data_IF_122818599366
#
_entry.id   IF_122818599366
#
_cell.length_a   1.000
_cell.length_b   1.000
_cell.length_c   1.000
_cell.angle_alpha   90.00
_cell.angle_beta   90.00
_cell.angle_gamma   90.00
#
_symmetry.space_group_name_H-M   'P 1'
#
loop_
_entity.id
_entity.type
_entity.pdbx_description
1 polymer ?
#
# COMPACT_ATOMS: atom_id res chain seq x y z
N UNK A 1 -11.30 26.85 7.86
CA UNK A 1 -10.72 27.81 9.29
C UNK A 1 -11.26 26.99 10.25
N UNK A 2 -9.83 26.07 10.76
CA UNK A 2 -8.57 26.68 11.96
C UNK A 2 -9.77 27.01 13.23
N UNK A 3 -9.20 25.85 14.29
CA UNK A 3 -8.38 25.66 14.66
C UNK A 3 -8.21 24.66 15.75
N UNK A 4 -7.38 23.52 15.83
CA UNK A 4 -6.39 23.05 17.24
C UNK A 4 -7.26 23.05 18.49
N UNK A 5 -6.88 22.38 19.35
CA UNK A 5 -5.81 21.64 19.66
C UNK A 5 -5.70 20.95 21.29
N UNK A 6 -5.60 20.09 21.27
CA UNK A 6 -4.35 19.11 21.16
C UNK A 6 -3.91 18.76 22.30
N UNK A 7 -3.84 17.48 23.10
CA UNK A 7 -3.13 17.34 23.45
C UNK A 7 -2.59 17.59 25.26
N UNK A 8 -2.40 16.52 26.37
CA UNK A 8 -1.39 15.42 27.03
C UNK A 8 -1.93 14.57 27.52
N UNK A 9 -1.29 13.62 27.39
CA UNK A 9 -0.65 12.93 28.41
C UNK A 9 -1.07 12.91 29.63
N UNK A 10 -0.71 11.96 30.64
CA UNK A 10 0.04 11.19 30.57
C UNK A 10 -0.28 9.91 31.84
N UNK A 11 -0.25 8.47 31.94
CA UNK A 11 0.03 7.85 32.66
C UNK A 11 -0.94 7.22 33.67
N UNK A 12 -0.65 6.02 33.69
CA UNK A 12 -0.95 5.24 35.06
C UNK A 12 -1.32 5.19 36.28
N UNK A 13 -2.20 4.51 36.85
CA UNK A 13 -1.66 3.36 37.68
C UNK A 13 -3.22 3.04 38.48
N UNK A 14 -3.02 1.39 38.47
CA UNK A 14 -3.54 0.42 39.70
C UNK A 14 -4.82 0.28 39.98
N UNK A 15 -5.46 -1.08 39.43
CA UNK A 15 -6.09 -1.96 40.80
C UNK A 15 -7.61 -1.60 41.24
N UNK A 16 -8.65 -1.53 41.02
CA UNK A 16 -9.17 -2.83 41.53
C UNK A 16 -10.61 -3.39 41.09
N UNK A 17 -10.27 -4.28 40.63
CA UNK A 17 -11.75 -5.20 40.06
C UNK A 17 -12.71 -5.02 40.63
N UNK A 18 -13.90 -4.75 39.64
CA UNK A 18 -15.27 -5.14 39.74
C UNK A 18 -15.41 -6.46 39.63
N UNK A 19 -15.79 -7.23 41.02
CA UNK A 19 -17.24 -8.60 40.39
C UNK A 19 -18.32 -7.85 41.38
N UNK A 20 -19.31 -7.31 41.03
CA UNK A 20 -20.51 -7.35 40.75
C UNK A 20 -21.01 -7.99 42.18
N UNK A 21 -21.40 -7.09 43.38
CA UNK A 21 -22.87 -7.29 44.59
C UNK A 21 -23.97 -6.84 43.29
N UNK A 22 -24.73 -7.81 43.11
CA UNK A 22 -25.93 -7.69 42.11
C UNK A 22 -26.33 -9.53 43.03
N UNK A 23 -27.72 -9.38 43.42
CA UNK A 23 -28.75 -8.41 43.91
C UNK A 23 -29.26 -9.41 44.98
N UNK A 24 -29.61 -9.12 46.27
CA UNK A 24 -31.23 -9.45 47.03
C UNK A 24 -31.00 -7.91 47.59
N UNK A 25 -32.22 -7.30 47.59
CA UNK A 25 -33.37 -5.75 47.98
C UNK A 25 -33.66 -6.85 49.44
N UNK A 26 -33.40 -6.15 50.45
CA UNK A 26 -34.65 -4.81 50.53
C UNK A 26 -33.66 -3.88 51.75
N UNK A 27 -33.15 -2.44 51.96
CA UNK A 27 -34.41 -1.61 51.93
C UNK A 27 -34.84 -1.15 53.61
N UNK A 28 -33.36 -0.44 53.65
CA UNK A 28 -33.33 0.51 55.43
C UNK A 28 -34.42 1.42 54.72
N UNK A 29 -35.31 1.42 56.27
CA UNK A 29 -35.89 2.92 56.53
C UNK A 29 -35.14 3.37 57.64
N UNK A 30 -34.82 4.42 57.70
CA UNK A 30 -34.27 5.29 58.84
C UNK A 30 -35.76 5.68 59.85
N UNK A 31 -35.60 5.64 60.81
CA UNK A 31 -36.56 6.40 61.75
C UNK A 31 -35.39 7.20 63.19
N UNK A 32 -35.13 7.92 63.03
CA UNK A 32 -34.64 8.58 64.79
C UNK A 32 -35.90 8.65 65.51
N UNK A 33 -35.71 8.61 66.89
CA UNK A 33 -35.83 9.52 67.44
C UNK A 33 -35.43 9.68 68.44
N UNK A 34 -35.39 10.99 69.18
CA UNK A 34 -34.97 11.41 70.51
C UNK A 34 -35.79 11.49 71.53
N UNK A 35 -35.47 11.47 72.42
CA UNK A 35 -36.37 11.27 74.23
C UNK A 35 -36.85 9.47 74.63
N UNK A 36 -35.86 9.70 75.71
CA UNK A 36 -35.95 9.06 77.16
C UNK A 36 -37.71 8.74 77.53
N UNK A 37 -37.38 7.18 78.25
CA UNK A 37 -37.57 6.56 79.18
C UNK A 37 -39.10 5.94 79.14
N UNK A 38 -38.95 4.67 79.53
CA UNK A 38 -39.84 4.08 79.89
C UNK A 38 -40.06 2.79 79.08
N UNK A 39 -39.49 1.83 78.83
CA UNK A 39 -39.38 0.03 78.86
C UNK A 39 -41.26 0.04 78.81
N UNK A 40 -41.58 -1.02 77.65
CA UNK A 40 -42.34 -1.95 77.63
C UNK A 40 -41.70 -2.85 76.72
N UNK A 41 -41.17 -4.04 76.69
CA UNK A 41 -40.70 -4.63 75.68
C UNK A 41 -42.04 -5.85 75.48
N UNK A 42 -42.79 -5.66 74.40
CA UNK A 42 -43.89 -6.64 74.33
C UNK A 42 -43.58 -8.03 73.96
N UNK A 43 -44.29 -9.29 74.11
CA UNK A 43 -43.42 -10.65 74.75
C UNK A 43 -43.57 -10.86 73.27
N UNK A 44 -44.25 -10.72 72.16
CA UNK A 44 -44.13 -10.34 70.91
C UNK A 44 -42.33 -10.22 70.34
N UNK A 45 -41.86 -9.41 70.89
CA UNK A 45 -40.04 -9.49 70.59
C UNK A 45 -39.55 -10.21 70.87
N UNK A 46 -39.51 -10.43 72.02
CA UNK A 46 -39.14 -11.91 72.62
C UNK A 46 -38.97 -13.22 72.13
N UNK A 47 -40.47 -13.25 71.33
CA UNK A 47 -40.93 -14.32 71.17
C UNK A 47 -40.32 -14.49 69.71
N UNK A 48 -40.27 -13.38 69.07
CA UNK A 48 -39.21 -12.97 67.92
C UNK A 48 -38.00 -13.71 67.56
N UNK A 49 -37.36 -13.20 68.28
CA UNK A 49 -36.23 -13.48 69.10
C UNK A 49 -35.76 -14.72 69.33
N UNK A 50 -36.09 -15.21 69.99
CA UNK A 50 -36.19 -16.63 70.46
C UNK A 50 -36.41 -17.98 69.43
N UNK A 51 -37.41 -17.28 68.63
CA UNK A 51 -37.80 -18.34 67.08
C UNK A 51 -36.22 -17.55 65.93
N UNK A 52 -36.06 -16.32 66.15
CA UNK A 52 -35.11 -16.04 64.93
C UNK A 52 -33.52 -17.17 65.58
N UNK A 53 -32.88 -17.19 67.18
CA UNK A 53 -32.03 -17.77 67.49
C UNK A 53 -32.02 -19.03 67.44
N UNK A 54 -33.00 -19.83 67.98
CA UNK A 54 -33.50 -21.10 67.62
C UNK A 54 -33.84 -21.64 66.12
N UNK A 55 -33.86 -20.76 64.86
CA UNK A 55 -34.11 -21.13 63.96
C UNK A 55 -32.38 -21.01 63.45
N UNK A 56 -31.43 -20.36 63.80
CA UNK A 56 -30.41 -19.85 63.15
C UNK A 56 -29.24 -20.99 63.89
N UNK A 57 -29.80 -21.48 65.01
CA UNK A 57 -28.94 -22.61 66.15
C UNK A 57 -29.76 -23.81 64.97
N UNK A 58 -30.77 -23.92 64.57
CA UNK A 58 -31.50 -25.24 63.84
C UNK A 58 -30.53 -25.42 62.35
N UNK A 59 -30.27 -24.12 61.69
CA UNK A 59 -29.18 -24.08 60.81
C UNK A 59 -28.16 -24.79 61.09
N UNK A 60 -27.28 -24.45 62.16
CA UNK A 60 -25.80 -24.08 62.72
C UNK A 60 -25.68 -25.49 62.94
N UNK A 61 -26.81 -26.03 63.40
CA UNK A 61 -26.70 -27.88 63.86
C UNK A 61 -26.70 -28.68 62.60
N UNK A 62 -27.57 -28.27 61.90
CA UNK A 62 -27.80 -29.24 60.63
C UNK A 62 -26.32 -29.12 59.59
N UNK A 63 -25.93 -28.03 59.70
CA UNK A 63 -24.50 -27.51 58.86
C UNK A 63 -23.66 -28.31 59.88
N UNK A 64 -23.07 -28.57 60.99
CA UNK A 64 -22.69 -28.98 61.92
C UNK A 64 -22.87 -30.51 61.63
N UNK A 65 -24.23 -30.85 61.82
CA UNK A 65 -24.40 -32.69 61.57
C UNK A 65 -23.54 -33.11 60.19
N UNK A 66 -23.99 -32.29 59.18
CA UNK A 66 -23.25 -32.45 57.90
C UNK A 66 -22.14 -32.24 58.17
N UNK A 67 -21.31 -31.74 58.28
CA UNK A 67 -20.14 -31.64 58.59
C UNK A 67 -19.05 -32.93 59.46
N UNK A 68 -19.93 -32.70 60.84
CA UNK A 68 -19.63 -34.26 61.56
C UNK A 68 -19.64 -35.29 60.75
N UNK A 69 -20.77 -35.58 60.10
CA UNK A 69 -21.05 -36.71 58.87
C UNK A 69 -20.11 -36.92 58.19
N UNK A 70 -19.58 -35.67 57.09
CA UNK A 70 -18.76 -36.03 56.30
C UNK A 70 -16.91 -36.28 56.80
N UNK A 71 -16.86 -35.69 57.87
CA UNK A 71 -15.43 -35.66 58.70
C UNK A 71 -15.16 -37.49 59.13
N UNK A 72 -16.33 -37.94 59.41
CA UNK A 72 -16.20 -39.51 59.43
C UNK A 72 -15.76 -40.31 57.82
N UNK A 73 -16.79 -40.15 57.14
CA UNK A 73 -16.09 -40.58 55.86
C UNK A 73 -14.78 -40.70 55.62
N UNK A 74 -13.96 -39.37 55.59
CA UNK A 74 -12.46 -39.07 55.23
C UNK A 74 -11.91 -40.13 56.42
N UNK A 75 -12.18 -40.28 57.78
CA UNK A 75 -11.66 -41.46 58.85
C UNK A 75 -11.76 -42.83 58.07
N UNK A 76 -12.84 -43.47 57.76
CA UNK A 76 -13.04 -44.24 57.05
C UNK A 76 -11.95 -44.67 55.86
N UNK A 77 -12.55 -43.90 55.23
CA UNK A 77 -11.31 -43.95 53.49
C UNK A 77 -9.91 -44.11 54.48
N UNK A 78 -9.35 -43.26 55.48
CA UNK A 78 -7.85 -43.36 55.58
C UNK A 78 -7.71 -44.72 56.39
N UNK A 79 -8.73 -45.40 57.29
CA UNK A 79 -8.45 -46.68 57.75
C UNK A 79 -8.43 -47.62 57.00
N UNK A 80 -9.37 -47.57 55.74
CA UNK A 80 -9.85 -48.44 54.55
C UNK A 80 -7.68 -48.50 54.08
N UNK A 81 -7.37 -47.31 53.41
CA UNK A 81 -6.16 -46.91 53.06
C UNK A 81 -4.99 -47.46 53.90
N UNK A 82 -4.41 -47.30 55.11
CA UNK A 82 -3.79 -48.13 55.85
C UNK A 82 -3.54 -49.43 56.04
N UNK A 83 -5.19 -50.54 55.74
CA UNK A 83 -5.21 -51.56 55.83
C UNK A 83 -4.64 -52.24 54.17
N UNK A 84 -5.12 -51.56 53.32
CA UNK A 84 -4.62 -51.97 51.97
C UNK A 84 -3.34 -51.72 51.48
N UNK A 85 -2.67 -50.17 51.87
CA UNK A 85 -1.18 -50.01 52.15
C UNK A 85 -0.18 -50.68 52.93
N UNK A 86 -0.88 -51.32 53.90
CA UNK A 86 0.08 -51.84 54.58
C UNK A 86 0.91 -50.83 55.70
N UNK A 87 0.49 -49.81 55.96
CA UNK A 87 1.24 -48.66 56.46
C UNK A 87 1.88 -47.77 55.72
N UNK A 88 2.09 -48.34 54.40
CA UNK A 88 2.64 -47.43 53.40
C UNK A 88 2.51 -45.98 52.76
N UNK A 89 1.30 -45.97 53.09
CA UNK A 89 0.68 -45.03 52.54
C UNK A 89 0.22 -43.50 53.34
N UNK A 90 0.83 -42.51 53.63
CA UNK A 90 0.29 -41.38 54.54
C UNK A 90 -1.26 -40.62 54.51
N UNK A 91 -2.09 -40.59 55.43
CA UNK A 91 -3.58 -40.57 54.75
C UNK A 91 -3.38 -39.21 54.19
N UNK A 92 -5.19 -39.15 53.97
CA UNK A 92 -5.21 -37.82 53.38
C UNK A 92 -5.78 -36.95 54.57
N UNK A 93 -5.22 -35.38 54.64
CA UNK A 93 -4.96 -34.72 55.68
C UNK A 93 -6.33 -33.56 56.11
N UNK A 94 -7.36 -33.11 54.77
CA UNK A 94 -8.06 -32.65 54.68
C UNK A 94 -9.15 -33.49 53.47
N UNK A 95 -10.37 -32.98 53.84
CA UNK A 95 -11.46 -32.81 52.63
C UNK A 95 -11.69 -31.53 51.84
N UNK A 96 -11.64 -31.35 51.03
CA UNK A 96 -11.76 -30.26 49.91
C UNK A 96 -13.74 -30.31 49.76
N UNK A 97 -13.89 -28.54 50.28
CA UNK A 97 -15.33 -28.26 49.93
C UNK A 97 -15.99 -27.07 48.79
N UNK A 98 -15.00 -26.89 48.23
CA UNK A 98 -15.27 -25.71 46.81
C UNK A 98 -14.92 -27.07 45.67
N UNK A 99 -15.40 -26.54 44.74
CA UNK A 99 -14.98 -26.55 43.22
C UNK A 99 -13.65 -27.03 42.81
N UNK A 100 -13.66 -27.98 42.31
CA UNK A 100 -12.02 -29.17 41.96
C UNK A 100 -11.58 -27.30 41.10
N UNK A 101 -12.27 -26.97 40.07
CA UNK A 101 -11.69 -25.81 39.84
C UNK A 101 -10.85 -24.68 39.99
N UNK A 102 -11.34 -24.06 41.13
CA UNK A 102 -11.03 -23.21 41.74
C UNK A 102 -9.95 -23.43 43.08
N UNK A 103 -9.07 -24.98 43.12
CA UNK A 103 -8.38 -25.29 43.54
C UNK A 103 -6.73 -24.75 43.56
N UNK A 104 -5.99 -24.23 44.44
CA UNK A 104 -4.79 -23.79 43.90
C UNK A 104 -4.06 -25.50 43.01
N UNK A 105 -3.13 -24.69 42.49
CA UNK A 105 -2.43 -26.15 41.63
C UNK A 105 -1.65 -27.06 42.40
N UNK A 106 -1.39 -26.43 43.70
CA UNK A 106 0.44 -27.27 44.57
C UNK A 106 -1.43 -28.57 45.34
N UNK A 107 -2.45 -27.97 45.83
CA UNK A 107 -3.27 -29.03 46.55
C UNK A 107 -4.02 -29.83 45.54
N UNK A 108 -4.57 -29.56 43.71
CA UNK A 108 -5.10 -30.17 43.15
C UNK A 108 -3.85 -31.79 42.30
N UNK A 109 -2.51 -31.12 42.39
CA UNK A 109 -1.38 -31.88 42.51
C UNK A 109 -1.37 -32.79 43.75
N UNK A 110 -1.45 -32.69 45.02
CA UNK A 110 -1.49 -33.17 46.13
C UNK A 110 -2.66 -34.38 46.09
N UNK A 111 -3.83 -33.92 45.59
CA UNK A 111 -4.74 -34.47 45.51
C UNK A 111 -5.03 -35.93 44.35
N UNK A 112 -4.97 -35.05 43.28
CA UNK A 112 -4.28 -36.45 42.23
C UNK A 112 -4.10 -37.62 42.59
N UNK A 113 -2.41 -37.09 42.99
CA UNK A 113 -1.46 -38.29 43.80
C UNK A 113 -2.12 -38.92 44.19
N UNK A 114 -2.48 -38.55 45.74
CA UNK A 114 -3.16 -39.46 46.24
C UNK A 114 -4.62 -40.21 45.84
N UNK A 115 -5.28 -39.82 45.02
CA UNK A 115 -6.32 -40.43 44.41
C UNK A 115 -5.74 -42.14 43.76
N UNK A 116 -4.90 -41.44 42.95
CA UNK A 116 -4.30 -42.51 41.96
C UNK A 116 -3.39 -43.39 42.74
N UNK A 117 -2.76 -43.01 43.65
CA UNK A 117 -2.20 -44.16 44.43
C UNK A 117 -2.96 -44.93 45.58
N UNK A 118 -4.43 -44.03 45.68
CA UNK A 118 -5.02 -44.79 46.29
C UNK A 118 -5.86 -46.34 45.39
N UNK A 119 -6.13 -45.52 44.05
CA UNK A 119 -6.98 -46.77 43.44
C UNK A 119 -5.67 -47.91 43.14
N UNK A 120 -4.82 -47.38 42.82
CA UNK A 120 -3.61 -48.63 42.36
C UNK A 120 -3.56 -49.48 43.21
N UNK A 121 -3.48 -49.44 44.93
CA UNK A 121 -3.33 -50.13 45.69
C UNK A 121 -4.45 -51.22 45.46
N UNK A 122 -6.01 -50.44 45.86
CA UNK A 122 -7.18 -50.99 45.55
C UNK A 122 -7.03 -52.41 44.34
N UNK A 123 -6.57 -51.47 43.72
CA UNK A 123 -6.18 -52.63 42.02
C UNK A 123 -5.06 -53.85 42.54
N UNK A 124 -3.89 -53.47 43.14
CA UNK A 124 -2.94 -54.57 43.50
C UNK A 124 -3.97 -55.27 43.98
N UNK A 125 -4.72 -55.15 45.29
CA UNK A 125 -5.57 -56.21 45.66
C UNK A 125 -6.55 -57.02 45.00
N UNK A 126 -6.64 -56.33 44.01
CA UNK A 126 -7.46 -57.11 43.12
C UNK A 126 -7.51 -58.03 42.17
N UNK A 127 -6.39 -57.52 41.80
CA UNK A 127 -5.15 -57.69 40.62
C UNK A 127 -3.61 -57.77 41.17
N UNK A 128 -3.07 -58.83 42.05
CA UNK A 128 -2.03 -58.63 42.41
C UNK A 128 -0.72 -58.33 40.61
N UNK A 129 0.08 -57.46 40.72
CA UNK A 129 1.32 -57.66 39.77
C UNK A 129 0.50 -56.84 38.55
N UNK A 130 -0.80 -56.71 38.41
CA UNK A 130 -1.74 -56.16 37.15
C UNK A 130 -1.83 -55.14 37.01
N UNK A 131 -1.86 -54.33 38.38
CA UNK A 131 -2.47 -53.03 38.69
C UNK A 131 -2.44 -51.85 37.57
N UNK A 132 -1.25 -51.69 37.17
CA UNK A 132 -0.65 -50.76 35.93
C UNK A 132 -1.53 -51.11 34.58
N UNK A 133 -1.87 -52.18 34.87
CA UNK A 133 -2.70 -52.91 33.29
C UNK A 133 -4.38 -52.47 33.26
N UNK A 134 -4.30 -52.77 34.85
CA UNK A 134 -6.08 -52.06 34.96
C UNK A 134 -6.72 -50.88 34.71
N UNK A 135 -4.68 -50.00 35.45
CA UNK A 135 -5.31 -48.47 35.53
C UNK A 135 -5.01 -48.15 34.33
N UNK A 136 -5.17 -48.38 33.24
CA UNK A 136 -4.87 -48.02 32.13
C UNK A 136 -6.08 -48.61 31.36
N UNK A 137 -6.64 -49.49 31.59
CA UNK A 137 -8.13 -50.02 30.73
C UNK A 137 -9.03 -48.86 31.53
N UNK A 138 -9.28 -48.33 32.59
CA UNK A 138 -9.64 -47.61 33.81
C UNK A 138 -9.22 -46.76 33.47
N UNK A 139 -8.16 -45.49 32.57
CA UNK A 139 -7.90 -44.27 32.06
C UNK A 139 -8.03 -43.20 33.09
N UNK A 140 -7.26 -44.23 34.05
CA UNK A 140 -6.80 -43.77 35.36
C UNK A 140 -5.48 -43.10 35.42
N UNK A 141 -4.85 -43.57 34.88
CA UNK A 141 -3.19 -42.54 34.41
C UNK A 141 -3.00 -41.56 33.18
N UNK A 142 -4.33 -41.56 32.70
CA UNK A 142 -3.88 -40.28 31.37
C UNK A 142 -3.83 -39.44 32.07
N UNK A 143 -2.08 -38.43 32.35
CA UNK A 143 -2.70 -37.10 31.87
C UNK A 143 -3.89 -36.46 30.92
N UNK A 144 -4.48 -35.26 31.16
CA UNK A 144 -5.04 -34.57 30.44
C UNK A 144 -4.28 -34.28 29.69
N UNK A 145 -3.37 -34.95 28.30
CA UNK A 145 -2.74 -34.09 27.59
C UNK A 145 -4.13 -34.71 26.45
N UNK A 146 -4.41 -33.56 25.79
CA UNK A 146 -5.23 -32.97 25.02
C UNK A 146 -5.49 -34.16 23.65
N UNK A 147 -6.67 -34.57 24.30
CA UNK A 147 -7.77 -35.41 23.05
C UNK A 147 -6.81 -36.25 22.03
N UNK A 148 -6.74 -37.60 22.57
CA UNK A 148 -6.95 -38.56 21.29
C UNK A 148 -7.70 -39.54 21.76
N UNK A 149 -8.74 -39.94 21.99
CA UNK A 149 -9.49 -40.74 20.34
C UNK A 149 -10.81 -40.40 20.21
N UNK A 150 -11.31 -39.82 19.59
CA UNK A 150 -12.55 -40.08 18.75
C UNK A 150 -12.58 -39.04 17.16
N UNK A 151 -11.33 -39.62 16.72
CA UNK A 151 -10.67 -39.04 15.02
C UNK A 151 -12.11 -39.43 14.41
N UNK A 152 -13.40 -38.92 14.02
CA UNK A 152 -14.15 -39.01 12.79
C UNK A 152 -13.48 -39.23 11.73
N UNK A 153 -14.32 -40.04 10.60
CA UNK A 153 -13.92 -39.97 9.26
C UNK A 153 -13.55 -38.69 8.28
N UNK A 154 -14.17 -37.49 9.06
CA UNK A 154 -14.12 -36.01 8.87
C UNK A 154 -13.06 -35.58 9.13
N UNK A 155 -11.98 -35.92 10.37
CA UNK A 155 -10.89 -35.69 10.94
C UNK A 155 -9.93 -35.74 9.46
N UNK A 156 -9.73 -36.86 9.21
CA UNK A 156 -8.72 -37.84 8.24
C UNK A 156 -9.24 -36.96 7.12
N UNK A 157 -10.07 -36.65 6.62
CA UNK A 157 -10.93 -35.90 5.32
C UNK A 157 -10.34 -34.73 4.89
N UNK A 158 -10.86 -33.79 6.30
CA UNK A 158 -9.69 -32.16 6.72
C UNK A 158 -8.76 -31.96 6.57
N UNK A 159 -8.21 -33.57 7.35
CA UNK A 159 -6.44 -33.27 7.43
C UNK A 159 -5.69 -33.41 5.82
N UNK A 160 -6.63 -34.19 4.76
CA UNK A 160 -6.22 -34.39 3.33
C UNK A 160 -6.11 -33.39 2.42
N UNK A 161 -7.45 -32.51 3.08
CA UNK A 161 -7.72 -31.11 2.14
C UNK A 161 -7.18 -30.23 2.22
N UNK A 162 -6.39 -30.07 3.62
CA UNK A 162 -5.67 -28.85 3.79
C UNK A 162 -4.32 -29.02 3.59
N UNK A 163 -3.79 -30.33 3.04
CA UNK A 163 -2.63 -30.77 2.63
C UNK A 163 -3.11 -30.10 1.04
N UNK A 164 -3.71 -31.03 0.59
CA UNK A 164 -3.97 -30.87 -1.15
C UNK A 164 -3.84 -29.16 -1.04
N UNK A 165 -4.65 -28.02 -0.35
CA UNK A 165 -4.46 -26.96 -0.15
C UNK A 165 -2.87 -25.97 -0.04
N UNK A 166 -2.50 -26.92 0.90
CA UNK A 166 -0.99 -26.61 0.93
C UNK A 166 -0.25 -26.47 -0.17
N UNK A 167 -0.56 -27.46 -1.04
CA UNK A 167 0.74 -28.12 -1.81
C UNK A 167 0.46 -26.76 -3.44
N UNK A 168 -1.20 -26.74 -3.12
CA UNK A 168 -1.45 -25.44 -4.37
C UNK A 168 -1.52 -24.05 -3.83
N UNK A 169 -0.96 -23.78 -2.80
CA UNK A 169 -0.84 -22.91 -2.36
C UNK A 169 0.56 -22.37 -2.59
N UNK A 170 0.48 -21.01 -3.20
CA UNK A 170 1.75 -20.15 -3.74
C UNK A 170 2.66 -19.49 -2.24
N UNK A 171 1.40 -18.78 -1.81
CA UNK A 171 1.70 -17.80 -0.70
C UNK A 171 2.24 -18.46 0.15
N UNK A 172 3.34 -17.87 1.20
CA UNK A 172 4.12 -18.47 2.47
C UNK A 172 3.37 -17.92 3.80
N UNK A 173 2.27 -17.22 3.31
CA UNK A 173 1.48 -17.00 4.66
C UNK A 173 0.43 -17.68 4.84
N UNK A 174 -0.16 -18.09 3.79
CA UNK A 174 -1.07 -19.07 3.38
C UNK A 174 -0.61 -20.71 3.81
N UNK A 175 -0.12 -20.62 3.37
CA UNK A 175 0.97 -22.14 3.63
C UNK A 175 1.25 -22.05 5.12
N UNK A 176 1.75 -21.07 5.64
CA UNK A 176 1.97 -20.75 7.62
C UNK A 176 0.43 -20.91 8.31
N UNK A 177 -0.83 -20.13 7.58
CA UNK A 177 -2.26 -20.44 7.86
C UNK A 177 -2.61 -22.14 8.07
N UNK A 178 -2.41 -22.55 6.76
CA UNK A 178 -2.75 -24.20 6.63
C UNK A 178 -2.27 -24.78 7.49
N UNK A 179 -1.00 -24.99 7.54
CA UNK A 179 -0.03 -25.93 8.68
C UNK A 179 -0.29 -25.76 10.22
N UNK A 180 -0.81 -24.11 10.58
CA UNK A 180 -1.26 -23.99 11.96
C UNK A 180 -2.66 -24.59 11.89
N UNK A 181 -3.43 -25.09 11.20
CA UNK A 181 -4.88 -25.91 11.38
C UNK A 181 -4.27 -27.20 11.99
N UNK A 182 -3.11 -27.67 11.54
CA UNK A 182 -3.05 -28.89 11.72
C UNK A 182 -1.79 -29.34 12.59
N UNK A 183 -1.39 -28.29 13.57
CA UNK A 183 -0.59 -28.29 14.23
C UNK A 183 -0.45 -29.33 15.46
N UNK A 184 -1.40 -29.71 15.68
CA UNK A 184 -1.87 -30.69 16.38
C UNK A 184 -1.39 -32.20 16.45
N UNK A 185 -1.00 -32.56 15.34
CA UNK A 185 0.23 -33.51 14.39
C UNK A 185 1.66 -33.90 15.04
N UNK A 186 2.11 -34.55 15.66
CA UNK A 186 3.24 -34.61 15.23
C UNK A 186 4.10 -34.41 14.59
N UNK A 187 5.30 -33.94 14.71
CA UNK A 187 6.24 -33.47 13.63
C UNK A 187 6.48 -34.71 12.64
N UNK A 188 6.85 -35.59 12.80
CA UNK A 188 6.86 -36.59 12.32
C UNK A 188 5.20 -36.94 11.75
N UNK A 189 4.40 -37.52 11.92
CA UNK A 189 3.43 -37.42 11.16
C UNK A 189 2.71 -36.38 10.18
N UNK A 190 3.64 -35.19 10.60
CA UNK A 190 3.20 -34.23 9.30
C UNK A 190 4.40 -34.52 8.46
N UNK A 191 5.62 -34.81 8.44
CA UNK A 191 6.82 -35.51 7.57
C UNK A 191 6.07 -36.33 6.60
N UNK A 192 5.84 -37.16 7.39
CA UNK A 192 5.02 -38.34 6.46
C UNK A 192 3.50 -38.10 5.40
N UNK A 193 3.21 -37.15 5.81
CA UNK A 193 2.00 -36.38 5.10
C UNK A 193 2.10 -35.70 4.33
N UNK A 194 3.31 -34.90 4.36
CA UNK A 194 3.98 -33.48 2.94
C UNK A 194 5.45 -33.78 3.14
N UNK A 195 6.01 -35.09 2.16
CA UNK A 195 7.10 -35.10 2.10
C UNK A 195 7.95 -33.71 1.87
N UNK A 196 9.42 -33.70 2.57
CA UNK A 196 9.99 -32.60 2.33
C UNK A 196 9.53 -31.42 2.69
N UNK A 197 8.82 -31.46 3.60
CA UNK A 197 8.33 -30.32 4.71
C UNK A 197 9.05 -29.97 5.56
N UNK A 198 10.14 -28.52 5.85
CA UNK A 198 11.37 -28.14 6.75
C UNK A 198 10.62 -28.43 7.75
N UNK A 199 11.12 -28.72 8.91
CA UNK A 199 11.15 -28.35 10.24
C UNK A 199 10.81 -26.89 10.67
N UNK A 200 11.61 -26.06 10.26
CA UNK A 200 11.15 -24.95 10.50
C UNK A 200 10.44 -24.28 10.08
N UNK A 201 9.53 -25.01 8.93
CA UNK A 201 7.99 -24.55 8.53
C UNK A 201 7.05 -24.79 9.46
N UNK A 202 7.20 -26.10 10.14
CA UNK A 202 6.23 -26.77 11.33
C UNK A 202 6.36 -25.72 12.10
N UNK A 203 7.66 -25.44 12.57
CA UNK A 203 7.85 -24.59 14.27
C UNK A 203 7.04 -23.73 13.91
N UNK A 204 7.50 -22.34 12.88
CA UNK A 204 6.70 -21.37 12.49
C UNK A 204 5.11 -21.67 12.30
N UNK A 205 4.83 -22.14 11.85
CA UNK A 205 3.23 -22.52 12.10
C UNK A 205 2.59 -23.11 13.18
N UNK A 206 3.38 -23.68 14.48
CA UNK A 206 3.16 -24.32 15.44
C UNK A 206 2.92 -22.38 16.30
N UNK A 207 4.50 -21.91 16.38
CA UNK A 207 4.42 -20.62 16.93
C UNK A 207 3.26 -19.52 16.42
N UNK A 208 2.86 -19.66 15.16
CA UNK A 208 1.44 -18.71 14.21
C UNK A 208 0.08 -19.70 15.84
N UNK A 209 -0.43 -20.94 15.63
CA UNK A 209 -1.29 -20.90 16.27
C UNK A 209 -1.09 -20.63 18.06
N UNK A 210 -0.07 -19.99 18.45
CA UNK A 210 0.33 -19.99 19.75
C UNK A 210 0.01 -18.84 19.66
N UNK A 211 0.46 -17.68 18.51
CA UNK A 211 0.79 -16.16 19.04
C UNK A 211 -0.90 -15.89 18.68
N UNK A 212 -1.22 -16.12 17.68
CA UNK A 212 -2.42 -15.95 16.70
C UNK A 212 -3.69 -16.16 16.38
N UNK A 213 -3.63 -17.52 16.98
CA UNK A 213 -4.92 -18.85 17.26
C UNK A 213 -4.76 -19.39 15.59
N UNK A 214 -5.15 -20.99 15.42
CA UNK A 214 -4.96 -22.00 14.38
C UNK A 214 -5.73 -21.10 13.74
N UNK A 215 -5.72 -21.84 12.04
CA UNK A 215 -5.96 -21.18 11.20
C UNK A 215 -6.28 -19.54 10.60
N UNK A 216 -5.91 -19.07 11.90
CA UNK A 216 -6.31 -17.13 11.52
C UNK A 216 -5.27 -16.76 10.49
N UNK A 217 -6.16 -16.09 9.11
CA UNK A 217 -5.25 -15.22 8.62
C UNK A 217 -4.33 -14.08 8.66
N UNK A 218 -3.02 -14.28 8.53
CA UNK A 218 -1.70 -13.04 8.65
C UNK A 218 -2.34 -12.14 7.86
N UNK A 219 -2.62 -11.35 8.64
CA UNK A 219 -2.52 -9.77 7.65
C UNK A 219 -1.21 -9.85 6.10
N UNK A 220 -2.04 -9.87 5.36
CA UNK A 220 -0.53 -9.35 4.25
C UNK A 220 0.11 -8.57 4.78
N UNK A 221 1.68 -8.16 5.31
CA UNK A 221 2.07 -6.85 5.09
C UNK A 221 2.05 -6.19 4.13
N UNK A 222 1.33 -4.87 4.26
CA UNK A 222 1.44 -4.34 3.05
C UNK A 222 2.97 -3.65 2.73
N UNK A 223 3.28 -4.06 1.31
CA UNK A 223 4.72 -3.13 1.26
C UNK A 223 4.59 -1.64 1.34
N UNK A 224 5.11 -1.16 2.64
CA UNK A 224 5.53 -0.14 2.78
C UNK A 224 6.84 0.30 2.10
N UNK A 225 6.53 0.62 0.62
CA UNK A 225 7.90 1.16 0.18
C UNK A 225 7.92 2.55 0.65
N UNK A 226 9.29 3.00 1.08
CA UNK A 226 9.63 3.75 1.69
C UNK A 226 9.46 5.05 0.99
N UNK A 227 7.98 6.38 1.34
CA UNK A 227 8.38 7.35 0.68
C UNK A 227 9.68 8.18 0.88
N UNK A 228 10.14 8.60 0.00
CA UNK A 228 11.90 9.33 0.14
C UNK A 228 11.79 10.45 -0.12
N UNK A 229 10.21 11.08 -0.30
CA UNK A 229 10.12 12.23 -0.70
C UNK A 229 9.45 12.95 0.49
N UNK A 230 9.53 14.19 0.97
CA UNK A 230 8.93 15.12 1.86
C UNK A 230 7.30 15.60 1.46
N UNK A 231 6.01 14.26 1.98
CA UNK A 231 4.55 14.89 1.45
C UNK A 231 4.61 16.34 1.70
N UNK A 232 5.06 17.04 2.26
CA UNK A 232 4.28 18.64 2.16
C UNK A 232 4.89 19.22 1.16
N UNK A 233 6.32 19.41 1.08
CA UNK A 233 7.32 20.05 0.24
C UNK A 233 6.00 19.38 -1.21
N UNK A 234 5.99 18.08 -1.49
CA UNK A 234 5.53 17.55 -2.62
C UNK A 234 3.94 18.25 -2.98
N UNK A 235 3.42 18.24 -1.61
CA UNK A 235 1.66 18.97 -1.75
C UNK A 235 2.13 20.06 -1.89
N UNK A 236 2.72 21.04 -1.79
CA UNK A 236 2.91 22.43 -2.01
C UNK A 236 3.60 22.64 -3.30
N UNK A 237 3.93 21.77 -4.08
CA UNK A 237 4.33 21.56 -5.65
C UNK A 237 3.54 21.35 -6.26
N UNK A 238 2.51 20.28 -5.65
CA UNK A 238 1.07 19.99 -6.79
C UNK A 238 -0.11 20.75 -6.81
N UNK A 239 0.08 21.45 -5.62
CA UNK A 239 -0.97 22.45 -5.62
C UNK A 239 -0.75 23.78 -6.26
N UNK A 240 0.92 24.31 -6.38
CA UNK A 240 1.12 25.00 -7.83
C UNK A 240 0.78 24.93 -8.97
N UNK A 241 1.50 23.30 -9.13
CA UNK A 241 1.34 22.69 -10.82
C UNK A 241 -0.29 22.47 -10.65
N UNK A 242 -0.62 22.54 -10.36
CA UNK A 242 -2.55 22.32 -10.55
C UNK A 242 -3.20 23.00 -10.34
N UNK A 243 -2.58 24.63 -10.03
CA UNK A 243 -3.12 25.58 -10.09
C UNK A 243 -3.64 26.02 -11.75
N UNK A 244 -5.08 26.39 -11.72
CA UNK A 244 -5.74 26.89 -13.51
C UNK A 244 -5.26 27.63 -14.02
N UNK A 245 -4.22 28.55 -13.56
CA UNK A 245 -3.40 29.42 -14.67
C UNK A 245 -2.40 28.41 -15.43
N UNK A 246 -1.94 26.86 -14.88
CA UNK A 246 -0.83 26.72 -15.61
C UNK A 246 -1.57 25.61 -16.46
N UNK A 247 -3.07 24.92 -15.96
CA UNK A 247 -3.41 23.99 -16.78
C UNK A 247 -5.33 24.24 -16.90
N UNK A 248 -5.65 23.81 -18.99
CA UNK A 248 -6.69 23.60 -18.87
C UNK A 248 -7.50 22.15 -18.94
N UNK A 249 -8.41 22.06 -18.38
CA UNK A 249 -9.13 21.24 -18.86
C UNK A 249 -9.87 20.83 -19.83
N UNK A 250 -10.06 19.58 -20.57
CA UNK A 250 -10.01 19.46 -21.75
C UNK A 250 -11.10 19.32 -21.70
N UNK A 251 -12.42 19.60 -23.10
CA UNK A 251 -13.70 19.06 -23.22
C UNK A 251 -13.90 17.96 -23.09
N UNK A 252 -12.80 17.19 -23.71
CA UNK A 252 -13.09 15.67 -23.99
C UNK A 252 -11.97 15.18 -24.04
N UNK A 253 -11.48 13.82 -23.71
CA UNK A 253 -10.29 13.08 -23.34
C UNK A 253 -10.17 12.80 -22.13
N UNK A 254 -10.07 11.29 -22.27
CA UNK A 254 -9.75 10.51 -20.66
C UNK A 254 -8.19 9.56 -20.69
N UNK A 255 -7.26 10.14 -19.86
CA UNK A 255 -6.07 9.04 -19.44
C UNK A 255 -5.89 8.17 -18.81
N UNK A 256 -5.38 7.05 -18.99
CA UNK A 256 -5.42 6.11 -17.74
C UNK A 256 -3.68 6.29 -17.44
N UNK A 257 -4.13 6.07 -15.76
CA UNK A 257 -2.95 6.39 -15.13
C UNK A 257 -2.71 5.04 -14.33
N UNK A 258 -1.45 4.47 -14.88
CA UNK A 258 -0.72 3.06 -14.01
C UNK A 258 -0.23 3.18 -12.63
N UNK A 259 -1.08 2.47 -11.65
CA UNK A 259 -0.26 2.99 -9.94
C UNK A 259 0.60 1.16 -10.00
N UNK A 260 1.74 1.70 -9.50
CA UNK A 260 2.68 1.15 -9.22
C UNK A 260 2.31 -0.46 -8.49
N UNK A 261 0.73 -0.59 -7.96
CA UNK A 261 -0.04 -1.66 -7.33
C UNK A 261 -0.24 -2.56 -8.50
N UNK A 262 -0.60 -1.96 -9.85
CA UNK A 262 -0.89 -2.62 -11.47
C UNK A 262 -2.05 -2.24 -11.46
N UNK A 263 -2.50 -1.05 -10.57
CA UNK A 263 -4.05 -0.53 -10.49
C UNK A 263 -4.27 0.66 -12.01
N UNK A 264 -5.27 0.86 -12.56
CA UNK A 264 -5.10 1.19 -13.87
C UNK A 264 -6.71 2.92 -13.82
N UNK A 265 -6.24 4.08 -13.45
CA UNK A 265 -6.69 4.66 -12.91
C UNK A 265 -7.23 5.60 -14.11
N UNK A 266 -8.84 6.18 -14.52
CA UNK A 266 -9.08 7.02 -15.65
C UNK A 266 -9.52 8.10 -15.17
N UNK A 267 -8.22 9.00 -15.57
CA UNK A 267 -8.24 10.25 -15.30
C UNK A 267 -8.81 11.46 -16.75
N UNK A 268 -9.52 12.88 -16.11
CA UNK A 268 -9.68 13.64 -17.87
C UNK A 268 -8.35 13.83 -18.15
N UNK A 269 -7.98 14.59 -19.79
CA UNK A 269 -7.32 14.62 -19.92
C UNK A 269 -6.37 16.40 -19.58
N UNK A 270 -5.69 16.30 -19.04
CA UNK A 270 -5.39 18.06 -18.88
C UNK A 270 -4.56 18.55 -19.84
N UNK A 271 -4.33 19.85 -19.80
CA UNK A 271 -3.85 20.28 -20.91
C UNK A 271 -2.91 21.47 -19.91
N UNK A 272 -1.30 21.22 -20.17
CA UNK A 272 -0.53 22.56 -19.47
C UNK A 272 -0.47 23.40 -20.77
N UNK A 273 -0.81 24.59 -20.39
CA UNK A 273 -0.19 25.64 -21.07
C UNK A 273 0.76 26.91 -21.24
N UNK A 274 1.99 25.96 -19.93
CA UNK A 274 3.21 26.17 -19.86
C UNK A 274 4.19 24.92 -19.92
N UNK A 275 5.45 25.47 -20.71
CA UNK A 275 6.25 24.51 -20.86
C UNK A 275 6.66 23.61 -18.85
N UNK A 276 7.29 22.51 -18.97
CA UNK A 276 7.48 22.39 -17.57
C UNK A 276 8.74 22.80 -16.89
N UNK A 277 9.58 24.00 -17.89
CA UNK A 277 11.19 24.66 -17.74
C UNK A 277 9.83 26.32 -17.31
N UNK A 278 9.69 26.48 -18.09
CA UNK A 278 9.06 27.35 -16.90
C UNK A 278 7.73 27.58 -16.34
N UNK A 279 7.43 26.37 -15.83
CA UNK A 279 6.47 26.13 -14.71
C UNK A 279 7.60 25.96 -13.29
N UNK A 280 8.48 25.11 -13.63
CA UNK A 280 9.49 24.74 -12.28
C UNK A 280 10.55 26.67 -12.44
N UNK A 281 10.55 27.37 -13.11
CA UNK A 281 11.12 28.49 -13.20
C UNK A 281 10.15 29.81 -12.31
N UNK A 282 8.98 29.30 -12.72
CA UNK A 282 7.80 30.69 -11.75
C UNK A 282 7.31 29.92 -10.27
N UNK A 283 7.55 28.56 -10.50
CA UNK A 283 7.27 28.43 -9.29
C UNK A 283 8.14 28.58 -7.79
N UNK A 284 10.28 28.26 -8.70
CA UNK A 284 11.05 28.71 -7.89
C UNK A 284 11.08 29.49 -7.10
N UNK A 285 10.60 31.01 -7.99
CA UNK A 285 10.66 32.44 -7.98
C UNK A 285 9.37 32.79 -7.15
N UNK A 286 8.09 31.74 -7.08
CA UNK A 286 7.26 32.03 -6.08
C UNK A 286 8.00 31.89 -4.92
N UNK A 287 8.59 30.73 -4.79
CA UNK A 287 8.74 29.86 -3.45
C UNK A 287 10.04 30.97 -2.45
N UNK A 288 10.94 31.30 -3.65
CA UNK A 288 11.74 32.62 -2.95
C UNK A 288 10.95 33.83 -2.74
N UNK A 289 9.93 34.21 -2.82
CA UNK A 289 8.87 35.60 -2.60
C UNK A 289 7.96 35.28 -1.24
N UNK A 290 7.72 33.73 -0.91
CA UNK A 290 7.03 33.25 0.17
C UNK A 290 8.10 32.59 1.20
N UNK A 291 8.87 32.53 0.89
CA UNK A 291 10.26 31.95 1.91
C UNK A 291 10.05 30.44 2.36
N UNK A 292 9.76 30.18 1.10
CA UNK A 292 9.56 28.36 1.18
C UNK A 292 10.75 27.90 0.65
N UNK A 293 10.80 26.74 1.36
CA UNK A 293 12.08 25.86 0.95
C UNK A 293 11.86 24.88 -0.40
N UNK A 294 11.52 24.71 -1.65
CA UNK A 294 11.40 23.66 -2.41
C UNK A 294 12.02 22.53 -2.58
N UNK A 295 11.89 21.47 -3.30
CA UNK A 295 12.18 20.32 -3.91
C UNK A 295 13.25 20.66 -4.79
N UNK A 296 14.36 19.84 -4.97
CA UNK A 296 15.31 19.99 -5.70
C UNK A 296 14.53 20.22 -7.10
N UNK A 297 15.40 21.10 -8.41
CA UNK A 297 14.43 21.45 -9.16
C UNK A 297 15.02 19.90 -10.37
N UNK A 298 15.09 19.03 -10.05
CA UNK A 298 15.14 17.22 -10.35
C UNK A 298 14.01 16.96 -10.38
N UNK A 299 14.06 16.57 -8.61
CA UNK A 299 12.84 15.75 -8.31
C UNK A 299 11.35 16.97 -8.91
N UNK A 300 11.42 18.29 -9.28
CA UNK A 300 9.96 19.00 -9.66
C UNK A 300 9.74 18.32 -10.79
N UNK A 301 11.05 18.40 -11.93
CA UNK A 301 10.90 18.04 -13.02
C UNK A 301 10.45 16.66 -13.21
N UNK A 302 10.90 15.63 -12.53
CA UNK A 302 10.54 14.22 -12.36
C UNK A 302 8.86 14.20 -11.88
N UNK A 303 8.70 14.74 -10.93
CA UNK A 303 7.02 14.78 -10.49
C UNK A 303 6.51 15.88 -12.10
N UNK A 304 6.70 16.74 -12.59
CA UNK A 304 5.84 16.72 -13.95
C UNK A 304 5.99 15.61 -15.17
N UNK A 305 6.76 15.15 -14.94
CA UNK A 305 7.15 13.94 -16.21
C UNK A 305 6.34 12.93 -15.50
N UNK A 306 6.22 12.57 -14.68
CA UNK A 306 5.07 11.36 -13.76
C UNK A 306 3.69 11.79 -13.62
N UNK A 307 3.51 12.71 -14.06
CA UNK A 307 2.04 13.80 -14.31
C UNK A 307 1.80 14.22 -15.60
N UNK A 308 2.01 13.44 -16.83
CA UNK A 308 1.58 13.39 -17.70
C UNK A 308 0.63 14.15 -18.74
N UNK A 309 0.91 15.46 -18.49
CA UNK A 309 -0.28 16.27 -19.42
C UNK A 309 -0.02 16.72 -20.59
N UNK A 310 -1.34 16.35 -21.07
CA UNK A 310 -1.18 17.08 -22.95
C UNK A 310 -0.65 17.94 -22.68
N UNK A 311 0.63 18.59 -23.91
CA UNK A 311 1.02 20.00 -24.18
C UNK A 311 -0.46 20.42 -24.89
N UNK A 312 -1.02 21.74 -24.60
CA UNK A 312 -1.49 22.82 -25.12
C UNK A 312 -1.24 22.58 -27.12
N UNK A 313 -1.60 21.95 -27.74
CA UNK A 313 -1.60 22.10 -29.39
C UNK A 313 -2.68 23.15 -28.93
N UNK A 314 -2.45 24.50 -29.08
CA UNK A 314 -3.40 25.58 -28.89
C UNK A 314 -4.72 24.82 -30.32
N UNK A 315 -5.42 24.80 -30.16
CA UNK A 315 -6.70 24.97 -30.85
C UNK A 315 -6.37 25.43 -32.21
N UNK A 316 -6.20 23.77 -32.87
CA UNK A 316 -6.01 23.67 -34.30
C UNK A 316 -6.15 24.60 -35.47
N UNK A 317 -5.42 25.73 -35.22
CA UNK A 317 -5.58 27.34 -36.34
C UNK A 317 -4.01 27.20 -37.26
N UNK A 318 -4.39 27.36 -38.47
CA UNK A 318 -3.52 27.58 -39.11
C UNK A 318 -2.40 28.49 -37.86
N UNK A 319 -2.37 29.59 -37.45
CA UNK A 319 -1.74 30.55 -36.77
C UNK A 319 -1.20 29.75 -35.51
N UNK A 320 -1.61 28.95 -34.83
CA UNK A 320 -0.23 28.27 -34.43
C UNK A 320 0.60 27.85 -35.08
N UNK A 321 0.45 26.73 -36.20
CA UNK A 321 1.87 26.44 -36.61
C UNK A 321 2.67 27.59 -37.69
N UNK A 322 2.07 28.48 -37.53
CA UNK A 322 2.77 29.74 -38.20
C UNK A 322 3.76 30.48 -37.05
N UNK A 323 3.00 30.30 -35.88
CA UNK A 323 3.37 30.74 -34.51
C UNK A 323 4.92 30.18 -34.32
N UNK A 324 4.61 28.51 -34.18
CA UNK A 324 5.20 27.66 -33.77
C UNK A 324 6.54 27.86 -34.84
N UNK A 325 6.38 28.03 -35.86
CA UNK A 325 7.42 27.89 -37.58
C UNK A 325 8.42 29.06 -37.25
N UNK A 326 7.69 30.13 -36.93
CA UNK A 326 8.41 32.18 -36.51
C UNK A 326 9.03 31.50 -35.14
N UNK A 327 8.71 30.74 -34.12
CA UNK A 327 9.35 30.24 -32.64
C UNK A 327 10.88 29.92 -32.99
N UNK A 328 10.53 28.91 -33.92
CA UNK A 328 11.59 27.70 -34.08
C UNK A 328 12.59 28.53 -34.87
N UNK A 329 12.18 29.41 -35.63
CA UNK A 329 13.62 30.25 -36.39
C UNK A 329 14.10 30.82 -35.28
N UNK A 330 13.26 31.64 -34.61
CA UNK A 330 13.95 32.67 -33.33
C UNK A 330 15.18 31.15 -32.70
N UNK A 331 14.58 30.05 -32.47
CA UNK A 331 15.58 29.42 -31.40
C UNK A 331 16.66 28.64 -32.31
N UNK A 332 16.64 28.69 -33.64
CA UNK A 332 18.06 28.55 -34.67
C UNK A 332 18.88 29.88 -34.00
N UNK A 333 18.23 30.99 -34.58
CA UNK A 333 19.25 31.85 -34.20
C UNK A 333 19.89 32.33 -32.82
N UNK A 334 18.73 32.14 -31.83
CA UNK A 334 19.41 32.13 -30.68
C UNK A 334 20.76 30.92 -30.37
N UNK A 335 20.39 29.80 -30.86
CA UNK A 335 21.82 28.79 -30.67
C UNK A 335 22.28 29.28 -31.65
N UNK A 336 22.87 29.83 -32.96
CA UNK A 336 23.52 30.33 -33.48
C UNK A 336 24.33 31.10 -32.56
N UNK A 337 23.99 32.18 -31.85
CA UNK A 337 24.43 33.50 -31.06
C UNK A 337 25.06 32.86 -29.64
N UNK A 338 24.41 31.15 -29.09
CA UNK A 338 25.19 30.83 -28.33
C UNK A 338 26.44 30.88 -28.13
N UNK A 339 26.18 29.91 -29.30
CA UNK A 339 27.55 29.33 -30.36
C UNK A 339 28.85 30.55 -30.73
N UNK A 340 27.93 31.40 -31.24
CA UNK A 340 28.96 32.91 -31.19
C UNK A 340 29.70 33.30 -29.92
N UNK A 341 28.62 33.58 -29.34
CA UNK A 341 29.57 33.23 -27.85
C UNK A 341 30.66 32.83 -26.99
N UNK A 342 30.04 31.24 -27.22
CA UNK A 342 30.98 30.81 -26.75
C UNK A 342 32.41 30.31 -27.77
N UNK A 343 32.52 30.52 -28.48
CA UNK A 343 33.42 30.40 -29.82
C UNK A 343 34.91 31.91 -29.76
N UNK A 344 35.44 31.71 -28.80
CA UNK A 344 36.43 32.92 -29.08
C UNK A 344 37.42 32.82 -29.71
N UNK A 345 37.83 31.62 -30.94
CA UNK A 345 37.89 31.53 -31.65
C UNK A 345 38.16 30.27 -32.86
N UNK A 346 37.27 30.72 -33.99
CA UNK A 346 37.42 29.87 -35.06
C UNK A 346 37.29 30.88 -36.56
N UNK A 347 37.37 30.44 -37.54
CA UNK A 347 37.12 30.46 -39.03
C UNK A 347 35.71 30.31 -39.44
N UNK A 348 34.60 30.25 -38.61
CA UNK A 348 33.77 29.94 -39.02
C UNK A 348 32.33 31.37 -38.60
N UNK A 349 32.02 32.04 -39.71
CA UNK A 349 31.34 32.89 -39.94
C UNK A 349 30.03 32.83 -39.34
N UNK A 350 29.38 32.56 -37.93
CA UNK A 350 28.76 32.98 -37.55
C UNK A 350 27.61 33.69 -37.77
N UNK A 351 27.87 34.83 -37.89
CA UNK A 351 27.27 36.45 -38.52
C UNK A 351 26.87 36.15 -39.62
N UNK A 352 27.46 35.29 -40.71
CA UNK A 352 26.81 35.35 -41.88
C UNK A 352 25.49 33.95 -41.92
N UNK A 353 26.27 33.18 -40.85
CA UNK A 353 24.73 31.93 -40.46
C UNK A 353 23.46 32.72 -39.79
N UNK A 354 23.67 33.74 -38.70
CA UNK A 354 22.44 34.72 -38.56
C UNK A 354 22.17 35.29 -39.16
N UNK A 355 22.43 35.84 -40.67
CA UNK A 355 22.42 36.92 -41.23
C UNK A 355 21.14 35.90 -42.56
N UNK A 356 22.10 34.98 -42.77
CA UNK A 356 21.23 33.95 -43.16
C UNK A 356 19.42 33.24 -43.10
N UNK A 357 19.44 32.68 -42.08
CA UNK A 357 18.43 32.60 -41.38
C UNK A 357 17.26 33.97 -41.10
N UNK A 358 17.91 35.19 -40.71
CA UNK A 358 17.12 36.34 -40.49
C UNK A 358 16.53 36.78 -41.85
N UNK A 359 17.48 36.71 -42.81
CA UNK A 359 17.04 36.63 -44.14
C UNK A 359 15.86 35.80 -44.99
N UNK A 360 16.27 34.18 -44.44
CA UNK A 360 15.30 33.54 -44.59
C UNK A 360 13.74 33.43 -44.02
N UNK A 361 13.71 34.47 -42.83
CA UNK A 361 12.92 34.27 -42.25
C UNK A 361 11.68 35.35 -42.16
N UNK A 362 12.79 36.07 -43.19
CA UNK A 362 12.28 37.28 -43.70
C UNK A 362 11.07 37.38 -45.02
N UNK A 363 12.42 36.20 -45.64
CA UNK A 363 11.64 35.69 -47.20
C UNK A 363 10.33 34.84 -46.72
N UNK A 364 10.64 34.39 -45.86
CA UNK A 364 9.13 33.38 -45.85
C UNK A 364 7.72 34.51 -45.27
N UNK A 365 8.16 35.49 -44.72
CA UNK A 365 7.07 36.47 -44.32
C UNK A 365 6.30 37.23 -45.12
N UNK A 366 6.85 37.75 -46.59
CA UNK A 366 7.02 38.29 -47.58
C UNK A 366 6.72 38.11 -48.88
N UNK A 367 8.12 37.02 -49.67
CA UNK A 367 8.16 37.31 -50.78
C UNK A 367 7.63 35.84 -51.19
N UNK A 368 7.88 34.60 -50.44
CA UNK A 368 7.63 33.98 -50.52
C UNK A 368 6.23 32.98 -50.90
N UNK A 369 5.34 33.44 -50.44
CA UNK A 369 4.40 33.52 -51.06
C UNK A 369 3.89 33.68 -52.91
N UNK A 370 4.76 34.65 -53.23
CA UNK A 370 4.44 34.87 -54.35
C UNK A 370 5.58 33.98 -55.28
N UNK A 371 6.48 33.30 -55.42
CA UNK A 371 7.13 32.44 -55.48
C UNK A 371 6.11 30.93 -55.72
N UNK A 372 5.48 30.43 -54.20
CA UNK A 372 4.65 29.45 -54.67
C UNK A 372 3.50 29.29 -56.11
N UNK A 373 3.79 28.62 -56.17
CA UNK A 373 2.49 27.97 -58.12
C UNK A 373 2.41 27.09 -57.81
N UNK A 374 0.88 26.69 -58.61
CA UNK A 374 0.22 25.49 -58.42
C UNK A 374 1.42 23.88 -59.35
N UNK A 375 2.22 24.43 -60.05
CA UNK A 375 3.30 23.97 -60.79
C UNK A 375 4.37 24.98 -61.04
N UNK A 376 5.56 24.17 -60.94
CA UNK A 376 7.20 24.89 -60.56
C UNK A 376 7.91 23.65 -60.64
N UNK A 377 9.18 24.50 -61.65
CA UNK A 377 10.29 23.38 -61.69
C UNK A 377 11.32 23.16 -60.27
N UNK A 378 10.57 23.89 -59.84
CA UNK A 378 11.28 23.97 -58.15
C UNK A 378 10.73 23.13 -56.99
N UNK A 379 10.92 22.00 -56.39
CA UNK A 379 9.86 21.23 -55.63
C UNK A 379 9.60 21.80 -54.51
N UNK A 380 9.98 23.17 -53.48
CA UNK A 380 9.63 24.15 -52.95
C UNK A 380 8.58 25.23 -53.21
N UNK A 381 8.40 25.32 -54.14
CA UNK A 381 7.61 26.01 -54.82
C UNK A 381 6.11 25.64 -55.34
N UNK A 382 6.73 24.00 -56.00
CA UNK A 382 5.53 23.75 -56.41
C UNK A 382 4.19 23.14 -55.64
N UNK A 383 3.49 24.22 -55.40
CA UNK A 383 1.86 22.96 -54.56
C UNK A 383 1.83 21.84 -54.72
N UNK A 384 1.80 21.08 -56.00
CA UNK A 384 1.15 19.91 -56.35
C UNK A 384 2.37 18.71 -55.64
N UNK A 385 3.68 19.55 -56.08
CA UNK A 385 4.55 18.80 -54.83
C UNK A 385 4.82 18.48 -53.29
N UNK A 386 4.56 19.76 -53.34
CA UNK A 386 4.62 20.46 -51.70
C UNK A 386 3.50 20.08 -50.88
N UNK A 387 2.79 19.44 -51.21
CA UNK A 387 1.41 19.02 -50.57
C UNK A 387 1.28 17.55 -50.66
N UNK A 388 2.04 16.58 -51.61
CA UNK A 388 1.65 15.26 -51.88
C UNK A 388 2.20 14.23 -50.68
N UNK A 389 1.57 13.40 -50.42
CA UNK A 389 2.45 12.44 -49.65
C UNK A 389 2.58 11.59 -49.65
N UNK A 390 4.20 11.14 -49.58
CA UNK A 390 5.24 10.09 -50.43
C UNK A 390 4.68 8.76 -49.71
N UNK A 391 3.96 8.79 -48.91
CA UNK A 391 3.25 7.34 -47.82
C UNK A 391 1.75 7.09 -48.32
N UNK A 392 1.14 7.71 -48.04
CA UNK A 392 -0.35 7.87 -48.03
C UNK A 392 -1.26 8.01 -49.52
N UNK A 393 -0.86 7.23 -50.44
CA UNK A 393 -1.34 6.93 -51.63
C UNK A 393 -3.08 7.42 -52.23
N UNK A 394 -3.57 8.36 -51.54
CA UNK A 394 -4.49 8.91 -51.42
C UNK A 394 -4.92 10.14 -51.28
N UNK A 395 -3.47 10.50 -50.47
CA UNK A 395 -2.82 12.09 -50.25
C UNK A 395 -1.92 12.26 -51.36
N UNK A 396 -1.35 11.33 -52.10
CA UNK A 396 -0.21 11.73 -53.02
C UNK A 396 -0.35 12.20 -54.39
N UNK A 397 0.18 13.07 -54.93
CA UNK A 397 0.00 13.65 -56.09
C UNK A 397 1.41 13.84 -56.40
N UNK A 398 1.15 13.10 -57.73
CA UNK A 398 2.49 13.24 -59.01
C UNK A 398 2.54 14.85 -59.87
N UNK A 399 3.51 14.83 -59.72
CA UNK A 399 3.96 16.17 -60.82
C UNK A 399 3.76 15.03 -62.63
N UNK A 400 3.29 14.91 -63.40
CA UNK A 400 3.65 14.33 -64.69
C UNK A 400 3.89 15.23 -65.81
N UNK A 401 3.49 17.00 -65.70
CA UNK A 401 3.64 17.65 -66.06
C UNK A 401 5.56 18.51 -66.60
N UNK A 402 5.78 18.70 -65.51
CA UNK A 402 6.95 19.12 -65.41
C UNK A 402 8.03 18.14 -63.69
N UNK A 403 9.25 18.73 -64.25
CA UNK A 403 10.52 18.26 -63.62
C UNK A 403 10.82 18.99 -62.09
N UNK A 404 11.13 18.80 -61.04
CA UNK A 404 11.88 19.69 -60.10
C UNK A 404 13.24 19.45 -59.82
N UNK A 405 13.82 19.55 -61.17
CA UNK A 405 15.48 20.00 -61.06
C UNK A 405 15.90 21.30 -60.91
N UNK A 406 15.15 22.30 -60.45
CA UNK A 406 15.43 23.76 -59.85
C UNK A 406 15.44 23.72 -58.73
N UNK A 407 16.66 24.54 -58.07
CA UNK A 407 16.66 24.35 -56.82
C UNK A 407 16.77 26.31 -56.63
N UNK A 408 15.79 26.88 -55.79
CA UNK A 408 16.12 27.83 -55.28
C UNK A 408 16.36 28.54 -54.40
N UNK A 409 17.63 29.95 -54.63
CA UNK A 409 18.50 29.86 -53.40
C UNK A 409 17.95 30.43 -52.32
N UNK A 410 17.27 30.85 -52.51
CA UNK A 410 16.44 31.55 -51.04
C UNK A 410 15.93 30.44 -50.09
N UNK A 411 15.37 29.44 -50.96
CA UNK A 411 14.75 27.78 -50.15
C UNK A 411 16.02 27.21 -49.86
N UNK A 412 17.43 27.32 -49.99
CA UNK A 412 17.80 26.65 -49.61
C UNK A 412 18.82 27.30 -48.58
N UNK A 413 18.51 28.40 -48.32
CA UNK A 413 19.43 29.41 -47.22
C UNK A 413 19.04 28.00 -45.44
N UNK A 414 17.75 27.69 -45.47
CA UNK A 414 17.87 27.28 -43.96
C UNK A 414 18.09 25.85 -44.06
N UNK A 415 18.13 25.18 -44.88
CA UNK A 415 18.83 23.31 -45.25
C UNK A 415 20.57 23.65 -45.41
N UNK A 416 20.57 24.47 -46.03
CA UNK A 416 22.67 24.99 -45.98
C UNK A 416 22.91 25.06 -44.61
N UNK A 417 22.17 26.15 -43.80
CA UNK A 417 22.69 26.52 -42.59
C UNK A 417 22.63 25.60 -41.70
N UNK A 418 21.47 24.67 -41.23
CA UNK A 418 21.09 23.55 -41.03
C UNK A 418 22.22 22.85 -40.48
N UNK A 419 22.36 22.22 -41.95
CA UNK A 419 23.83 21.21 -42.23
C UNK A 419 25.02 21.85 -41.75
N UNK A 420 25.58 22.99 -41.85
CA UNK A 420 26.89 23.47 -41.63
C UNK A 420 26.82 23.83 -40.22
N UNK A 421 25.79 24.15 -39.31
CA UNK A 421 25.14 24.35 -37.50
C UNK A 421 25.43 23.16 -37.42
N UNK A 422 24.64 21.97 -37.72
CA UNK A 422 24.80 20.29 -37.48
C UNK A 422 26.76 20.08 -37.49
N UNK A 423 27.08 20.38 -38.27
CA UNK A 423 28.85 19.87 -38.61
C UNK A 423 29.46 21.35 -37.46
N UNK A 424 29.00 21.64 -37.19
CA UNK A 424 30.23 22.81 -36.31
C UNK A 424 29.65 22.19 -34.73
N UNK A 425 28.98 22.09 -34.80
CA UNK A 425 27.99 21.28 -33.17
C UNK A 425 28.84 20.09 -32.97
N UNK A 426 28.87 19.14 -34.37
CA UNK A 426 29.70 17.90 -33.89
C UNK A 426 30.92 17.70 -33.80
N UNK A 427 32.05 18.98 -34.39
CA UNK A 427 33.17 19.22 -34.71
C UNK A 427 33.34 19.92 -33.27
N UNK A 428 32.46 20.56 -32.40
CA UNK A 428 32.72 21.35 -31.03
C UNK A 428 33.71 20.57 -30.21
N UNK A 429 34.39 21.01 -29.71
CA UNK A 429 35.21 20.24 -28.58
C UNK A 429 34.47 20.36 -27.09
N UNK A 430 34.25 21.52 -26.71
CA UNK A 430 33.99 22.70 -25.26
C UNK A 430 32.53 22.08 -24.77
N UNK A 431 31.77 21.77 -25.41
CA UNK A 431 30.44 21.13 -25.14
C UNK A 431 30.27 19.67 -24.64
N UNK A 432 29.09 19.22 -23.15
CA UNK A 432 29.38 17.95 -23.06
C UNK A 432 28.77 16.76 -24.12
N UNK A 433 28.84 15.96 -23.91
CA UNK A 433 27.86 14.63 -24.50
C UNK A 433 26.53 15.29 -24.58
N UNK A 434 26.11 15.44 -23.36
CA UNK A 434 24.48 15.45 -23.13
C UNK A 434 24.01 16.84 -23.29
N UNK A 435 24.77 18.36 -23.56
CA UNK A 435 24.66 19.25 -24.38
C UNK A 435 24.47 19.38 -26.14
N UNK A 436 25.34 18.55 -26.50
CA UNK A 436 25.12 18.07 -27.89
C UNK A 436 24.58 17.67 -28.33
N UNK A 437 23.83 16.61 -27.65
CA UNK A 437 22.60 15.43 -27.80
C UNK A 437 20.91 16.97 -27.58
N UNK A 438 21.54 17.47 -26.65
CA UNK A 438 20.41 18.58 -26.79
C UNK A 438 20.15 19.45 -28.25
N UNK A 439 21.28 19.86 -28.27
CA UNK A 439 21.74 21.09 -29.32
C UNK A 439 21.07 20.79 -30.72
N UNK A 440 21.09 19.07 -30.54
CA UNK A 440 20.93 17.95 -32.24
C UNK A 440 19.73 18.39 -32.22
N UNK A 441 18.94 17.64 -31.16
CA UNK A 441 17.68 17.59 -31.06
C UNK A 441 16.64 19.09 -31.22
N UNK A 442 17.24 20.08 -30.57
CA UNK A 442 16.50 21.13 -30.70
C UNK A 442 16.62 21.80 -32.21
N UNK A 443 18.00 21.44 -32.63
CA UNK A 443 17.75 22.08 -34.39
C UNK A 443 17.09 21.25 -35.23
N UNK A 444 16.87 19.75 -34.80
CA UNK A 444 16.04 19.07 -35.82
C UNK A 444 14.99 19.63 -35.19
N UNK A 445 14.34 19.59 -33.73
CA UNK A 445 12.80 19.98 -33.99
C UNK A 445 12.31 21.24 -34.17
N UNK A 446 13.41 22.23 -34.27
CA UNK A 446 13.12 23.54 -35.05
C UNK A 446 13.08 23.61 -36.54
N UNK A 447 14.05 23.35 -36.95
CA UNK A 447 13.78 22.38 -38.54
C UNK A 447 12.72 21.97 -38.87
N UNK A 448 12.12 21.15 -38.45
CA UNK A 448 10.57 20.35 -38.43
C UNK A 448 9.37 21.29 -38.48
N UNK A 449 9.32 22.16 -37.61
CA UNK A 449 8.33 23.08 -36.92
C UNK A 449 8.89 24.37 -38.70
N UNK A 450 9.70 24.42 -38.75
CA UNK A 450 10.13 25.84 -39.72
C UNK A 450 9.54 25.11 -40.89
N UNK A 451 9.32 23.82 -41.38
CA UNK A 451 8.93 23.54 -42.75
C UNK A 451 7.56 23.23 -42.60
N UNK A 452 7.36 22.39 -41.05
CA UNK A 452 5.71 22.50 -41.37
C UNK A 452 5.21 24.05 -41.13
N UNK A 453 5.47 24.82 -40.30
CA UNK A 453 5.22 26.46 -40.75
C UNK A 453 4.82 26.61 -42.46
N UNK A 454 5.99 26.33 -43.02
CA UNK A 454 6.52 26.97 -44.56
C UNK A 454 4.92 26.41 -45.45
N UNK A 455 4.33 25.28 -44.63
CA UNK A 455 3.09 24.96 -45.22
C UNK A 455 1.90 25.94 -45.68
N UNK A 456 1.48 26.73 -44.45
CA UNK A 456 0.58 27.31 -44.13
C UNK A 456 0.42 28.52 -45.40
N UNK A 457 1.82 28.90 -45.67
CA UNK A 457 1.80 30.14 -47.54
C UNK A 457 1.22 29.14 -48.33
N UNK A 458 1.28 28.11 -48.55
CA UNK A 458 0.71 26.94 -49.70
C UNK A 458 -1.27 27.20 -49.18
N UNK A 459 -1.40 27.34 -47.74
CA UNK A 459 -2.76 27.26 -48.10
C UNK A 459 -3.55 28.52 -48.19
N UNK A 460 -2.80 29.77 -47.75
CA UNK A 460 -3.11 31.07 -47.61
C UNK A 460 -3.31 31.21 -49.19
N UNK A 461 -2.33 31.27 -50.12
CA UNK A 461 -2.14 30.98 -51.83
C UNK A 461 -3.34 30.32 -52.21
N UNK A 462 -4.01 28.99 -52.00
CA UNK A 462 -4.59 28.37 -52.69
C UNK A 462 -6.05 28.66 -52.45
N UNK A 463 -6.37 29.28 -51.35
CA UNK A 463 -8.22 29.46 -51.04
C UNK A 463 -8.64 27.66 -50.93
N UNK A 464 -7.75 26.43 -50.79
CA UNK A 464 -8.66 25.57 -50.74
C UNK A 464 -8.32 25.05 -49.24
N UNK A 465 -9.85 25.04 -48.66
CA UNK A 465 -9.83 24.12 -47.42
C UNK A 465 -9.41 23.22 -47.59
N UNK A 466 -7.84 22.27 -46.61
CA UNK A 466 -7.55 20.92 -46.81
C UNK A 466 -7.06 20.62 -45.50
N UNK A 467 -7.53 19.08 -45.38
CA UNK A 467 -7.69 18.74 -43.69
C UNK A 467 -5.92 18.31 -43.81
N UNK A 468 -5.29 18.45 -42.60
CA UNK A 468 -3.41 18.78 -42.54
C UNK A 468 -3.12 17.47 -41.58
N UNK A 469 -1.95 16.44 -42.21
CA UNK A 469 -1.41 15.96 -41.09
C UNK A 469 -0.02 16.60 -41.30
N UNK A 470 1.24 15.98 -40.22
CA UNK A 470 2.32 16.90 -40.05
C UNK A 470 3.36 15.78 -41.29
N UNK A 471 4.03 16.41 -41.98
CA UNK A 471 4.56 16.16 -43.03
C UNK A 471 6.54 15.23 -42.34
N UNK A 472 6.48 14.38 -42.94
CA UNK A 472 7.73 13.34 -42.41
C UNK A 472 8.50 13.85 -43.59
N UNK A 473 9.70 14.12 -42.92
CA UNK A 473 11.03 14.52 -44.57
C UNK A 473 11.24 13.22 -44.69
N UNK A 474 11.84 12.91 -45.82
CA UNK A 474 12.79 11.65 -46.19
C UNK A 474 14.36 12.06 -46.31
#
# INVERSE_FOLDING_TARGET
MFDKHGKSCENTTYHKLNIAKTKIMYAGICITPRFDKTVWISTEFVIFMVVYISCSILVIHKYLHGARKMTGILSSINKAMDILGHGKISPIKFQVRTNIEDLKPSTLRYLKRKATTTVHEALDCIAPSQAKNYSSYLHIDKEPSRRTELSTTEDIKLQQLIIQLYNESSDRNAKIQLLSMVSDLSKKALQDLIPGISQYALDTARQHAVKHGKGVPLPKKEKFTRQRIDTGKLDHALDFFFDPTFHQVSSFGTKELKLSSGEVLQIPEVVRTACHSSIVDTYMSYCKETEFEPLSRATLFNILSECPASHRTNLKGLDNIAADGVCAMDTLIEIVANFQNCSVNQNTNFSDMKEKLISYKLYLKTDFKHHVQMKDQCSDHCIQFALSDPTEKKLARSCTDHLHDMKCPRCCLLPDTVIELKRIISEFTDISEEERTEFLVDIETAEGKVLTGKVIFFAVSTKIGLVWKPYKIS
#
